data_IF_700074046882
#
_entry.id   IF_700074046882
#
_cell.length_a   1.000
_cell.length_b   1.000
_cell.length_c   1.000
_cell.angle_alpha   90.00
_cell.angle_beta   90.00
_cell.angle_gamma   90.00
#
_symmetry.space_group_name_H-M   'P 1'
#
loop_
_entity.id
_entity.type
_entity.pdbx_description
1 polymer ?
#
# COMPACT_ATOMS: atom_id res chain seq x y z
N UNK A 1 5.77 3.41 -0.90
CA UNK A 1 5.56 4.84 -1.51
C UNK A 1 5.27 5.47 0.05
N UNK A 2 4.49 5.47 0.68
CA UNK A 2 4.61 6.52 2.11
C UNK A 2 5.71 6.72 2.68
N UNK A 3 6.58 5.87 2.96
CA UNK A 3 8.19 5.75 3.38
C UNK A 3 8.85 6.51 2.88
N UNK A 4 8.94 7.04 1.55
CA UNK A 4 10.05 8.00 0.76
C UNK A 4 9.08 9.15 0.73
N UNK A 5 9.29 10.45 1.10
CA UNK A 5 8.58 11.81 1.15
C UNK A 5 8.48 11.79 -0.58
N UNK A 6 7.02 11.97 -0.57
CA UNK A 6 6.02 12.03 -1.87
C UNK A 6 7.14 11.60 -2.80
N UNK A 7 6.22 10.68 -3.96
CA UNK A 7 6.36 10.85 -5.18
C UNK A 7 4.54 10.38 -5.58
N UNK A 8 3.95 10.94 -6.35
CA UNK A 8 2.62 10.57 -6.72
C UNK A 8 3.04 9.19 -7.72
N UNK A 9 2.97 8.40 -7.08
CA UNK A 9 1.98 6.72 -8.11
C UNK A 9 1.67 7.19 -8.63
N UNK A 10 1.74 7.51 -9.99
CA UNK A 10 1.00 6.98 -11.28
C UNK A 10 1.14 5.73 -11.66
N UNK A 11 1.15 4.95 -11.05
CA UNK A 11 1.21 3.44 -11.10
C UNK A 11 0.35 2.50 -11.20
N UNK A 12 -1.08 2.83 -11.88
CA UNK A 12 -1.95 2.09 -12.39
C UNK A 12 -3.51 3.05 -12.43
N UNK A 13 -4.17 2.42 -13.13
CA UNK A 13 -5.90 2.54 -13.34
C UNK A 13 -6.44 2.78 -12.04
N UNK A 14 -6.95 3.71 -11.75
CA UNK A 14 -7.80 3.78 -9.82
C UNK A 14 -9.82 3.01 -10.87
N UNK A 15 -9.82 3.01 -12.21
CA UNK A 15 -10.45 2.40 -13.06
C UNK A 15 -10.19 2.00 -14.37
N UNK A 16 -10.20 1.45 -14.97
CA UNK A 16 -9.21 1.06 -16.88
C UNK A 16 -10.43 1.53 -17.48
N UNK A 17 -11.87 1.07 -17.93
CA UNK A 17 -12.84 0.54 -18.41
C UNK A 17 -12.65 -0.07 -19.72
N UNK A 18 -13.31 0.84 -20.82
CA UNK A 18 -13.28 -0.17 -22.21
C UNK A 18 -12.77 0.85 -23.26
N UNK A 19 -11.95 0.24 -24.35
CA UNK A 19 -11.54 1.03 -25.22
C UNK A 19 -12.33 0.80 -26.50
N UNK A 20 -13.62 1.86 -26.18
CA UNK A 20 -14.72 1.68 -26.96
C UNK A 20 -14.24 2.35 -28.94
N UNK A 21 -14.69 1.55 -29.55
CA UNK A 21 -14.32 1.99 -31.05
C UNK A 21 -13.28 1.64 -31.99
N UNK A 22 -12.69 1.84 -33.01
CA UNK A 22 -11.26 1.56 -33.66
C UNK A 22 -10.06 2.33 -33.02
N UNK A 23 -10.35 3.86 -32.44
CA UNK A 23 -9.32 4.60 -32.65
C UNK A 23 -8.79 5.25 -31.01
N UNK A 24 -9.52 4.60 -29.78
CA UNK A 24 -8.63 4.61 -28.41
C UNK A 24 -7.85 3.10 -27.99
N UNK A 25 -8.08 2.18 -28.47
CA UNK A 25 -6.85 1.27 -28.71
C UNK A 25 -5.69 1.19 -29.35
N UNK A 26 -4.36 1.48 -28.68
CA UNK A 26 -3.34 1.24 -29.75
C UNK A 26 -3.28 -0.22 -30.47
N UNK A 27 -2.53 -0.16 -31.42
CA UNK A 27 -2.21 -1.38 -32.28
C UNK A 27 -1.77 -2.69 -31.17
N UNK A 28 -2.54 -3.92 -31.39
CA UNK A 28 -2.53 -4.92 -30.62
C UNK A 28 -2.86 -4.71 -29.04
N UNK A 29 -4.06 -3.40 -29.14
CA UNK A 29 -3.99 -3.28 -27.32
C UNK A 29 -5.82 -3.78 -27.53
N UNK A 30 -6.32 -4.74 -26.65
CA UNK A 30 -7.13 -5.34 -26.32
C UNK A 30 -8.56 -4.41 -25.98
N UNK A 31 -9.98 -4.21 -26.89
CA UNK A 31 -10.99 -3.83 -26.52
C UNK A 31 -11.19 -3.48 -24.68
N UNK A 32 -10.68 -4.36 -23.74
CA UNK A 32 -11.06 -4.03 -22.14
C UNK A 32 -9.50 -3.37 -22.01
N UNK A 33 -9.65 -2.67 -21.05
CA UNK A 33 -8.78 -1.44 -20.51
C UNK A 33 -9.08 -1.55 -18.70
N UNK A 34 -9.08 -2.79 -18.41
CA UNK A 34 -9.37 -3.38 -17.19
C UNK A 34 -8.34 -3.00 -15.57
N UNK A 35 -7.11 -3.32 -16.93
CA UNK A 35 -6.04 -2.86 -15.61
C UNK A 35 -5.74 -3.59 -14.60
N UNK A 36 -6.34 -4.48 -14.10
CA UNK A 36 -6.94 -5.19 -12.70
C UNK A 36 -6.49 -3.74 -12.08
N UNK A 37 -7.11 -3.21 -11.95
CA UNK A 37 -8.10 -1.74 -11.00
C UNK A 37 -9.06 -1.89 -9.93
N UNK A 38 -8.94 -0.83 -8.78
CA UNK A 38 -9.65 -1.55 -7.65
C UNK A 38 -11.26 -1.15 -7.88
N UNK A 39 -11.56 -0.22 -9.44
CA UNK A 39 -12.59 -0.12 -10.22
C UNK A 39 -12.46 -1.45 -11.40
N UNK A 40 -13.02 -2.42 -11.72
CA UNK A 40 -13.04 -3.40 -13.21
C UNK A 40 -13.86 -2.79 -13.88
N UNK A 41 -13.75 -3.25 -15.32
CA UNK A 41 -14.30 -2.51 -16.46
C UNK A 41 -15.54 -1.73 -16.55
N UNK A 42 -16.43 -2.33 -16.04
CA UNK A 42 -17.69 -1.66 -15.57
C UNK A 42 -18.07 -1.19 -14.57
N UNK A 43 -16.92 -0.86 -13.99
CA UNK A 43 -17.12 0.15 -12.71
C UNK A 43 -17.48 -0.72 -10.99
N UNK A 44 -17.15 -1.92 -11.65
CA UNK A 44 -17.67 -2.57 -9.79
C UNK A 44 -16.97 -3.39 -9.03
N UNK A 45 -16.94 -2.77 -8.09
CA UNK A 45 -15.55 -2.83 -6.64
C UNK A 45 -15.08 -4.12 -7.00
N UNK A 46 -13.86 -4.16 -7.19
CA UNK A 46 -12.48 -5.42 -7.11
C UNK A 46 -12.47 -5.27 -5.40
N UNK A 47 -12.81 -6.51 -4.91
CA UNK A 47 -12.17 -7.11 -3.55
C UNK A 47 -10.98 -7.77 -3.79
N UNK A 48 -9.77 -7.99 -2.92
CA UNK A 48 -9.77 -7.27 -1.91
C UNK A 48 -9.63 -6.17 -1.89
N UNK A 49 -8.53 -5.19 -3.22
CA UNK A 49 -7.88 -4.37 -3.43
C UNK A 49 -8.36 -3.26 -2.56
N UNK A 50 -9.80 -3.07 -3.56
CA UNK A 50 -10.38 -1.25 -3.15
C UNK A 50 -10.86 -1.19 -2.06
N UNK A 51 -10.96 -2.09 -0.91
CA UNK A 51 -11.07 -2.49 0.67
C UNK A 51 -9.43 -1.79 1.34
N UNK A 52 -8.33 -2.88 0.81
CA UNK A 52 -7.30 -2.44 1.17
C UNK A 52 -7.20 -1.06 0.97
N UNK A 53 -7.06 -0.67 -0.07
CA UNK A 53 -6.25 0.94 -0.63
C UNK A 53 -7.63 2.02 0.04
N UNK A 54 -8.67 1.47 0.56
CA UNK A 54 -9.34 2.61 1.24
C UNK A 54 -9.37 2.54 2.58
N UNK A 55 -8.72 1.61 2.97
CA UNK A 55 -8.04 1.08 4.24
C UNK A 55 -6.92 1.89 4.75
N UNK A 56 -6.00 1.87 3.50
CA UNK A 56 -4.36 3.15 3.49
C UNK A 56 -4.72 4.41 2.83
N UNK A 57 -6.24 4.21 2.35
CA UNK A 57 -6.28 6.24 2.62
C UNK A 57 -7.05 6.90 3.73
N UNK A 58 -7.71 5.96 4.81
CA UNK A 58 -8.06 6.01 6.20
C UNK A 58 -6.87 6.51 6.74
N UNK A 59 -5.31 6.11 6.01
CA UNK A 59 -4.23 6.54 6.60
C UNK A 59 -4.05 7.93 6.66
N UNK A 60 -4.61 8.48 6.00
CA UNK A 60 -4.76 9.94 5.55
C UNK A 60 -4.26 11.29 6.76
N UNK A 61 -4.71 10.63 7.65
CA UNK A 61 -4.59 11.08 9.02
C UNK A 61 -3.27 11.42 9.40
N UNK A 62 -2.26 10.81 9.13
CA UNK A 62 -0.74 11.06 9.11
C UNK A 62 -0.57 11.78 8.17
N UNK A 63 -1.37 12.72 7.51
CA UNK A 63 -0.52 13.76 6.28
C UNK A 63 -0.12 14.66 7.00
N UNK A 64 -0.44 15.97 8.16
CA UNK A 64 -0.28 16.85 8.50
C UNK A 64 1.29 16.58 9.28
N UNK A 65 2.12 15.23 9.75
CA UNK A 65 3.31 14.78 10.34
C UNK A 65 4.11 14.41 9.02
N UNK A 66 3.43 13.83 8.05
CA UNK A 66 4.34 13.54 6.81
C UNK A 66 4.61 15.00 5.86
N UNK A 67 4.11 15.54 5.74
CA UNK A 67 3.92 16.92 5.00
C UNK A 67 5.22 17.99 6.08
N UNK A 68 5.64 18.06 7.18
CA UNK A 68 6.08 19.28 7.94
C UNK A 68 6.89 18.24 8.79
N UNK A 69 7.37 17.02 8.54
CA UNK A 69 8.59 16.43 9.12
C UNK A 69 9.02 15.75 8.19
N UNK A 70 10.85 15.03 8.13
CA UNK A 70 11.61 14.17 7.54
C UNK A 70 11.32 12.97 8.19
N UNK A 71 11.17 11.41 7.91
CA UNK A 71 11.15 10.14 8.43
C UNK A 71 12.66 10.33 9.40
N UNK A 72 12.64 10.30 10.79
CA UNK A 72 13.54 9.50 11.78
C UNK A 72 13.52 7.79 11.83
N UNK A 73 14.46 6.94 10.94
CA UNK A 73 14.43 5.84 10.33
C UNK A 73 14.71 5.21 11.80
N UNK A 74 14.20 4.39 12.60
CA UNK A 74 15.19 3.59 13.89
C UNK A 74 14.86 2.05 13.50
N UNK A 75 16.18 1.40 13.34
CA UNK A 75 16.21 0.03 13.29
C UNK A 75 15.84 -0.58 14.71
N UNK A 76 14.26 -1.41 14.62
CA UNK A 76 14.50 -2.24 15.97
C UNK A 76 15.10 -3.19 15.99
N UNK A 77 14.79 -4.53 14.74
CA UNK A 77 15.66 -5.81 14.97
C UNK A 77 15.89 -6.28 13.31
N UNK A 78 16.87 -6.78 13.17
CA UNK A 78 16.90 -6.83 11.04
C UNK A 78 16.61 -6.02 10.47
N UNK A 79 15.19 -6.84 10.18
CA UNK A 79 14.58 -6.62 8.72
C UNK A 79 13.29 -5.83 9.11
N UNK A 80 13.25 -4.92 10.42
CA UNK A 80 12.20 -4.57 11.15
C UNK A 80 12.43 -3.05 11.08
N UNK A 81 11.75 -2.33 11.18
CA UNK A 81 12.25 -0.45 10.87
C UNK A 81 10.82 0.37 11.64
N UNK A 82 11.01 1.34 12.24
CA UNK A 82 10.39 2.39 12.41
C UNK A 82 11.09 3.52 11.74
N UNK A 83 9.88 4.41 10.84
CA UNK A 83 9.69 4.97 10.33
C UNK A 83 8.84 6.44 10.91
N UNK A 84 9.29 7.20 11.79
CA UNK A 84 8.82 7.88 12.60
C UNK A 84 9.03 9.36 12.24
N UNK A 85 7.40 10.34 11.93
CA UNK A 85 7.60 11.46 11.69
C UNK A 85 7.13 12.27 12.76
N UNK A 86 8.30 13.03 13.27
CA UNK A 86 7.40 14.22 14.72
C UNK A 86 7.62 15.63 14.19
N UNK A 87 6.76 16.23 14.04
CA UNK A 87 6.85 17.85 14.25
C UNK A 87 6.93 18.72 15.15
N UNK A 88 7.79 19.56 14.94
CA UNK A 88 7.84 20.78 16.01
C UNK A 88 6.23 21.47 16.39
N UNK A 89 5.58 21.36 15.44
CA UNK A 89 3.70 21.55 15.72
C UNK A 89 3.05 20.52 16.45
N UNK A 90 3.67 19.18 16.94
CA UNK A 90 3.21 18.61 17.84
C UNK A 90 2.15 17.34 17.17
N UNK A 91 2.37 17.20 15.27
CA UNK A 91 2.07 16.00 14.71
C UNK A 91 3.15 14.89 14.76
N UNK A 92 2.83 13.96 14.63
CA UNK A 92 2.81 12.70 14.98
C UNK A 92 2.49 11.85 14.35
N UNK A 93 3.19 10.70 13.56
CA UNK A 93 2.59 9.59 12.83
C UNK A 93 4.17 8.84 12.82
N UNK A 94 3.87 7.15 12.86
CA UNK A 94 4.54 6.08 12.95
C UNK A 94 4.75 5.36 12.24
N UNK A 95 5.28 4.46 11.27
CA UNK A 95 5.60 3.63 10.51
C UNK A 95 6.45 2.40 10.83
N UNK A 96 5.92 1.16 11.20
CA UNK A 96 6.46 -0.33 11.49
C UNK A 96 6.46 -1.03 10.15
N UNK A 97 7.67 -1.19 9.52
CA UNK A 97 7.75 -1.80 8.46
C UNK A 97 8.22 -3.25 9.32
N UNK A 98 7.95 -4.64 8.45
CA UNK A 98 8.18 -5.54 8.36
C UNK A 98 9.01 -6.25 7.41
N UNK A 99 10.05 -6.16 6.59
CA UNK A 99 10.76 -6.40 5.18
C UNK A 99 11.10 -7.72 5.46
N UNK A 100 10.72 -9.26 6.35
CA UNK A 100 10.93 -10.35 6.41
C UNK A 100 9.50 -10.27 5.41
N UNK A 101 10.03 -11.28 4.45
CA UNK A 101 9.03 -11.70 3.56
C UNK A 101 8.34 -13.24 3.94
N UNK A 102 9.06 -13.89 4.93
CA UNK A 102 8.73 -15.06 5.42
C UNK A 102 7.62 -15.07 6.81
N UNK A 103 8.66 -14.46 7.82
CA UNK A 103 8.43 -14.52 9.19
C UNK A 103 7.44 -13.29 9.30
N UNK A 104 6.51 -13.42 10.51
CA UNK A 104 5.64 -12.69 11.31
C UNK A 104 6.94 -12.07 12.44
N UNK A 105 6.95 -10.55 12.84
CA UNK A 105 8.09 -10.22 13.97
C UNK A 105 6.99 -9.72 14.98
N UNK A 106 7.63 -9.70 16.21
CA UNK A 106 6.83 -9.08 17.08
C UNK A 106 8.04 -7.97 17.93
N UNK A 107 7.71 -6.49 17.57
CA UNK A 107 8.11 -5.25 17.58
C UNK A 107 7.78 -4.81 18.71
N UNK A 108 8.79 -4.01 19.57
CA UNK A 108 8.04 -3.08 20.90
C UNK A 108 8.76 -1.83 20.28
N UNK A 109 7.58 -1.22 20.46
CA UNK A 109 7.53 0.45 20.21
C UNK A 109 6.87 1.34 20.94
N UNK A 110 7.04 2.42 21.77
CA UNK A 110 6.63 2.92 22.80
C UNK A 110 5.65 2.13 23.78
N UNK A 111 6.87 1.24 24.27
CA UNK A 111 6.00 0.65 25.42
C UNK A 111 4.57 -0.50 24.49
N UNK A 112 4.44 -0.64 23.68
CA UNK A 112 3.46 -1.24 23.35
C UNK A 112 4.28 -2.76 22.15
N UNK A 113 3.74 -3.56 21.77
CA UNK A 113 4.05 -4.49 21.12
C UNK A 113 3.39 -4.95 20.25
N UNK A 114 3.61 -5.06 18.96
CA UNK A 114 2.98 -5.03 17.90
C UNK A 114 3.54 -6.02 16.94
N UNK A 115 2.21 -6.99 16.39
CA UNK A 115 3.05 -8.09 15.75
C UNK A 115 2.48 -7.74 14.18
N UNK A 116 3.80 -7.78 13.36
CA UNK A 116 3.64 -7.13 12.37
C UNK A 116 3.79 -8.60 10.89
N UNK A 117 2.86 -8.86 10.45
CA UNK A 117 2.66 -9.83 9.39
C UNK A 117 3.97 -9.94 8.59
N UNK A 118 4.38 -11.06 7.98
CA UNK A 118 5.58 -11.03 7.00
C UNK A 118 5.50 -9.62 5.77
N UNK A 119 5.97 -9.34 5.40
CA UNK A 119 5.86 -8.20 4.39
C UNK A 119 4.87 -7.33 4.25
N UNK A 120 4.57 -6.76 5.64
CA UNK A 120 3.64 -5.75 6.28
C UNK A 120 4.25 -3.98 6.59
N UNK A 121 3.35 -3.45 6.44
CA UNK A 121 3.49 -2.08 7.19
C UNK A 121 2.56 -1.55 8.05
N UNK A 122 2.75 -1.26 9.61
CA UNK A 122 1.39 -0.99 10.01
C UNK A 122 1.99 0.68 11.05
N UNK A 123 0.73 0.85 10.27
CA UNK A 123 0.45 2.62 10.33
C UNK A 123 -0.17 3.27 11.80
N UNK A 124 0.54 4.25 12.38
CA UNK A 124 0.32 4.68 13.65
C UNK A 124 -0.20 6.26 13.19
N UNK A 125 -1.24 6.74 12.97
CA UNK A 125 -1.73 8.05 12.73
C UNK A 125 -1.36 9.35 13.92
N UNK A 126 -1.28 8.55 15.62
CA UNK A 126 -1.69 9.04 16.50
C UNK A 126 -0.95 8.02 17.83
N UNK A 127 0.10 8.11 18.59
CA UNK A 127 0.60 7.66 19.38
C UNK A 127 0.13 6.90 19.89
N UNK A 128 -1.60 6.66 19.66
CA UNK A 128 -2.70 5.72 20.82
C UNK A 128 -3.29 4.64 19.49
N UNK A 129 -3.61 5.11 18.60
CA UNK A 129 -4.66 4.38 17.70
C UNK A 129 -3.65 3.31 16.26
N UNK A 130 -3.89 2.29 16.21
CA UNK A 130 -3.35 1.64 14.95
C UNK A 130 -4.22 1.15 14.27
N UNK A 131 -3.97 1.36 12.70
CA UNK A 131 -3.98 1.09 11.41
C UNK A 131 -3.18 0.20 10.74
N UNK A 132 -3.81 -0.74 11.13
CA UNK A 132 -3.05 -2.05 10.22
C UNK A 132 -3.28 -2.52 9.14
N UNK A 133 -2.76 -2.38 8.15
CA UNK A 133 -2.41 -2.55 6.58
C UNK A 133 -2.08 -3.66 6.17
N UNK A 134 -2.04 -5.24 5.92
CA UNK A 134 -1.22 -5.85 5.98
C UNK A 134 -1.38 -5.94 4.22
N UNK A 135 -0.35 -5.58 3.53
CA UNK A 135 0.22 -5.67 2.17
C UNK A 135 0.41 -6.52 1.82
N UNK A 136 -0.44 -7.31 1.50
CA UNK A 136 -0.23 -8.60 0.74
C UNK A 136 -0.01 -8.59 -0.52
N UNK A 137 1.02 -8.10 -1.13
CA UNK A 137 1.21 -7.98 -2.48
C UNK A 137 1.13 -9.65 -3.17
N UNK A 138 -0.28 -10.56 -3.42
CA UNK A 138 0.29 -11.77 -3.61
C UNK A 138 0.09 -11.44 -5.00
N UNK A 139 1.40 -11.65 -5.69
CA UNK A 139 1.76 -11.64 -7.20
C UNK A 139 0.53 -12.54 -7.61
N UNK A 140 -0.14 -12.28 -8.55
CA UNK A 140 -0.77 -13.76 -9.04
C UNK A 140 0.45 -14.44 -10.05
N UNK A 141 1.11 -15.55 -9.46
CA UNK A 141 1.43 -16.52 -10.97
C UNK A 141 0.96 -16.01 -11.98
N UNK A 142 1.52 -15.83 -13.31
CA UNK A 142 1.42 -15.77 -14.48
C UNK A 142 0.24 -17.04 -14.84
N UNK A 143 -0.81 -16.58 -15.42
CA UNK A 143 -1.74 -17.92 -15.46
C UNK A 143 -1.52 -18.57 -16.78
N UNK A 144 -0.36 -19.39 -17.26
CA UNK A 144 0.05 -20.34 -17.96
C UNK A 144 -1.05 -20.61 -18.57
N UNK A 145 -1.90 -19.97 -19.50
CA UNK A 145 -2.54 -20.63 -20.41
C UNK A 145 -2.08 -22.04 -21.18
N UNK A 146 -2.47 -22.74 -20.36
CA UNK A 146 -2.05 -24.52 -21.28
C UNK A 146 -2.57 -24.70 -22.50
N UNK A 147 -2.43 -24.07 -23.89
CA UNK A 147 -2.89 -23.70 -24.72
C UNK A 147 -2.79 -25.75 -25.52
N UNK A 148 -4.19 -26.07 -25.13
CA UNK A 148 -4.05 -27.77 -25.11
C UNK A 148 -4.30 -27.78 -27.20
N UNK A 149 -3.44 -27.96 -27.71
CA UNK A 149 -3.70 -28.15 -29.15
C UNK A 149 -4.20 -29.64 -29.26
#
# INVERSE_FOLDING_TARGET
MILKKGRHDKDGCYHGGTNFGRSAGGPFITTSYDYDAPLDEYGLIRQPKYEHLKELHKAKQCEPALVSADPIVTSIINLQHAHVFSSKSGHYAAFLANYNTNNAAKVMFNNMHYTLPPWSISILPDSTNVVSTPLKFRIPAAIERKVRL
#
